data_IF_440533700750
#
_entry.id   IF_440533700750
#
_cell.length_a   1.000
_cell.length_b   1.000
_cell.length_c   1.000
_cell.angle_alpha   90.00
_cell.angle_beta   90.00
_cell.angle_gamma   90.00
#
_symmetry.space_group_name_H-M   'P 1'
#
loop_
_entity.id
_entity.type
_entity.pdbx_description
1 polymer ?
#
# COMPACT_ATOMS: atom_id res chain seq x y z
N UNK A 1 -35.00 -2.38 29.25
CA UNK A 1 -33.31 -2.08 29.13
C UNK A 1 -32.08 -3.59 28.50
N UNK A 2 -32.22 -4.57 29.56
CA UNK A 2 -31.22 -5.27 28.69
C UNK A 2 -31.41 -5.66 27.61
N UNK A 3 -32.52 -6.34 26.86
CA UNK A 3 -33.00 -6.79 25.82
C UNK A 3 -32.13 -5.63 24.80
N UNK A 4 -32.09 -4.35 25.15
CA UNK A 4 -31.41 -3.76 23.66
C UNK A 4 -30.35 -3.63 24.07
N UNK A 5 -29.37 -3.85 25.51
CA UNK A 5 -28.23 -4.22 25.47
C UNK A 5 -27.31 -5.28 25.26
N UNK A 6 -28.07 -6.28 25.10
CA UNK A 6 -27.36 -8.10 24.78
C UNK A 6 -27.62 -7.18 22.86
N UNK A 7 -28.42 -7.45 22.79
CA UNK A 7 -28.53 -7.29 21.12
C UNK A 7 -27.66 -6.53 20.61
N UNK A 8 -27.24 -4.86 21.09
CA UNK A 8 -26.24 -4.25 20.65
C UNK A 8 -24.79 -4.46 20.91
N UNK A 9 -24.68 -5.46 22.21
CA UNK A 9 -23.65 -6.47 22.40
C UNK A 9 -23.33 -7.50 21.45
N UNK A 10 -24.57 -8.35 20.80
CA UNK A 10 -24.40 -9.39 20.13
C UNK A 10 -24.03 -8.56 18.64
N UNK A 11 -24.76 -7.44 18.53
CA UNK A 11 -24.21 -7.09 17.06
C UNK A 11 -23.48 -6.32 16.77
N UNK A 12 -22.44 -6.14 17.95
CA UNK A 12 -21.09 -5.50 17.58
C UNK A 12 -20.41 -6.65 17.86
N UNK A 13 -20.39 -7.88 18.48
CA UNK A 13 -19.32 -8.93 18.83
C UNK A 13 -19.70 -9.65 16.72
N UNK A 14 -20.50 -9.38 16.45
CA UNK A 14 -20.94 -9.94 15.20
C UNK A 14 -20.27 -9.12 14.01
N UNK A 15 -20.66 -7.63 14.43
CA UNK A 15 -19.70 -6.79 13.09
C UNK A 15 -17.61 -6.93 13.56
N UNK A 16 -17.47 -7.13 14.81
CA UNK A 16 -16.36 -7.46 15.10
C UNK A 16 -15.45 -8.43 15.05
N UNK A 17 -16.09 -9.77 14.49
CA UNK A 17 -16.05 -10.89 14.48
C UNK A 17 -15.66 -11.28 13.00
N UNK A 18 -16.46 -10.11 12.14
CA UNK A 18 -16.78 -10.22 10.13
C UNK A 18 -15.37 -9.53 10.10
N UNK A 19 -13.99 -9.98 9.94
CA UNK A 19 -12.68 -10.13 8.87
C UNK A 19 -13.15 -9.98 7.94
N UNK A 20 -14.01 -9.13 7.02
CA UNK A 20 -13.87 -8.60 5.71
C UNK A 20 -13.04 -7.47 5.54
N UNK A 21 -11.89 -8.68 4.77
CA UNK A 21 -10.56 -7.16 4.41
C UNK A 21 -11.33 -6.43 3.13
N UNK A 22 -11.70 -5.48 4.12
CA UNK A 22 -12.16 -3.94 3.21
C UNK A 22 -10.99 -3.96 1.88
N UNK A 23 -9.82 -4.11 2.19
CA UNK A 23 -8.82 -3.95 1.31
C UNK A 23 -9.04 -5.20 0.10
N UNK A 24 -9.01 -6.25 -0.06
CA UNK A 24 -8.63 -7.29 -0.65
C UNK A 24 -8.74 -7.38 -2.15
N UNK A 25 -9.73 -6.22 -3.07
CA UNK A 25 -9.83 -6.86 -4.23
C UNK A 25 -9.61 -5.72 -5.65
N UNK A 26 -9.35 -4.22 -4.99
CA UNK A 26 -9.03 -3.42 -6.07
C UNK A 26 -7.95 -3.20 -6.92
N UNK A 27 -6.68 -4.32 -6.25
CA UNK A 27 -5.80 -4.38 -6.93
C UNK A 27 -5.29 -5.42 -7.95
N UNK A 28 -5.87 -6.37 -7.80
CA UNK A 28 -6.01 -7.44 -8.68
C UNK A 28 -6.50 -7.60 -10.38
N UNK A 29 -7.15 -6.81 -10.08
CA UNK A 29 -7.67 -6.65 -11.80
C UNK A 29 -6.84 -5.57 -12.69
N UNK A 30 -5.84 -5.16 -11.77
CA UNK A 30 -4.49 -4.91 -12.93
C UNK A 30 -3.55 -5.95 -13.03
N UNK A 31 -2.94 -6.45 -12.43
CA UNK A 31 -2.10 -7.53 -12.66
C UNK A 31 -1.79 -8.09 -14.34
N UNK A 32 -1.21 -8.00 -14.92
CA UNK A 32 -0.33 -8.08 -16.52
C UNK A 32 -1.13 -7.03 -17.04
N UNK A 33 -1.46 -6.17 -16.49
CA UNK A 33 -1.91 -4.13 -17.35
C UNK A 33 -0.61 -3.50 -17.14
N UNK A 34 -0.48 -3.05 -18.44
CA UNK A 34 0.85 -1.82 -18.03
C UNK A 34 -0.02 -1.08 -16.67
N UNK A 35 1.15 -0.56 -16.29
CA UNK A 35 0.86 0.53 -14.70
C UNK A 35 0.72 1.76 -15.36
N UNK A 36 -0.95 2.40 -15.00
CA UNK A 36 -1.02 3.88 -15.23
C UNK A 36 0.11 4.72 -14.96
N UNK A 37 0.29 5.37 -15.36
CA UNK A 37 1.38 6.78 -15.64
C UNK A 37 1.26 7.80 -14.88
N UNK A 38 1.86 8.32 -13.72
CA UNK A 38 1.48 8.72 -12.80
C UNK A 38 2.91 9.83 -13.00
N UNK A 39 2.37 11.28 -12.76
CA UNK A 39 3.41 12.22 -12.71
C UNK A 39 3.05 13.37 -11.52
N UNK A 40 4.84 13.44 -10.83
CA UNK A 40 4.35 13.99 -9.11
C UNK A 40 5.83 14.67 -8.60
N UNK A 41 5.29 15.85 -8.16
CA UNK A 41 6.28 16.66 -7.98
C UNK A 41 6.96 15.57 -6.86
N UNK A 42 8.72 15.85 -6.96
CA UNK A 42 9.77 14.97 -5.79
C UNK A 42 10.01 15.82 -5.00
N UNK A 43 10.45 15.22 -3.57
CA UNK A 43 10.53 15.76 -2.24
C UNK A 43 12.14 16.91 -2.17
N UNK A 44 12.93 16.31 -3.47
CA UNK A 44 14.02 17.05 -3.09
C UNK A 44 13.94 18.19 -4.58
N UNK A 45 12.40 18.36 -5.47
CA UNK A 45 12.47 19.12 -6.40
C UNK A 45 12.36 18.37 -7.46
N UNK A 46 11.98 19.15 -8.69
CA UNK A 46 11.72 18.20 -10.01
C UNK A 46 10.28 17.46 -10.08
N UNK A 47 10.36 16.77 -11.07
CA UNK A 47 8.77 16.19 -11.40
C UNK A 47 9.39 14.46 -11.77
N UNK A 48 8.77 14.08 -11.10
CA UNK A 48 8.95 12.78 -11.64
C UNK A 48 8.02 11.50 -12.61
N UNK A 49 8.00 11.37 -13.43
CA UNK A 49 7.13 10.68 -14.10
C UNK A 49 7.62 8.95 -14.41
N UNK A 50 6.70 8.08 -14.30
CA UNK A 50 6.48 6.56 -14.28
C UNK A 50 7.14 6.20 -15.96
N UNK A 51 6.37 6.99 -16.59
CA UNK A 51 6.81 6.60 -17.92
C UNK A 51 7.85 6.52 -18.45
N UNK A 52 9.07 7.45 -17.62
CA UNK A 52 10.54 7.21 -17.73
C UNK A 52 10.95 6.21 -17.44
N UNK A 53 10.81 5.59 -16.75
CA UNK A 53 11.25 4.80 -16.10
C UNK A 53 10.98 3.12 -16.45
N UNK A 54 10.34 2.81 -18.20
CA UNK A 54 9.96 2.07 -18.58
C UNK A 54 11.52 0.97 -18.53
N UNK A 55 11.75 -0.03 -18.63
CA UNK A 55 12.64 -1.05 -18.76
C UNK A 55 13.17 -1.84 -17.65
N UNK A 56 13.48 -1.08 -16.53
CA UNK A 56 13.73 -1.48 -15.09
C UNK A 56 12.40 -1.95 -14.23
N UNK A 57 13.30 -2.73 -13.60
CA UNK A 57 12.12 -3.18 -12.57
C UNK A 57 11.46 -2.38 -11.61
N UNK A 58 10.33 -1.63 -11.36
CA UNK A 58 10.30 -0.68 -10.77
C UNK A 58 8.77 -1.33 -9.79
N UNK A 59 9.52 -0.34 -8.70
CA UNK A 59 8.72 -1.31 -7.40
C UNK A 59 8.08 0.39 -6.76
N UNK A 60 6.32 0.72 -6.85
CA UNK A 60 6.29 1.69 -6.54
C UNK A 60 5.01 1.13 -5.18
N UNK A 61 5.96 1.88 -4.29
CA UNK A 61 5.12 1.70 -2.46
C UNK A 61 4.52 2.87 -2.35
N UNK A 62 3.26 2.72 -1.42
CA UNK A 62 2.71 3.47 -1.05
C UNK A 62 2.58 3.76 0.88
N UNK A 63 2.94 4.75 1.34
CA UNK A 63 3.40 4.85 2.09
C UNK A 63 3.11 6.08 2.98
N UNK A 64 3.33 6.14 4.20
CA UNK A 64 3.37 7.31 4.49
C UNK A 64 4.40 7.93 6.17
N UNK A 65 4.99 8.49 6.93
CA UNK A 65 5.74 8.31 7.59
C UNK A 65 5.25 8.01 9.03
N UNK A 66 3.58 7.99 8.87
CA UNK A 66 3.11 6.91 10.46
C UNK A 66 3.01 6.17 10.07
N UNK A 67 2.92 5.60 9.06
CA UNK A 67 2.26 4.26 9.04
C UNK A 67 3.04 3.44 9.74
N UNK A 68 2.94 2.53 10.99
CA UNK A 68 3.85 1.14 11.33
C UNK A 68 4.35 0.67 10.43
N UNK A 69 3.56 -0.51 9.84
CA UNK A 69 3.96 -1.68 8.83
C UNK A 69 4.62 -0.69 7.78
N UNK A 70 4.64 -0.15 7.08
CA UNK A 70 5.90 1.16 6.36
C UNK A 70 6.91 1.10 6.74
N UNK A 71 6.96 1.44 8.00
CA UNK A 71 8.57 1.89 8.67
C UNK A 71 8.70 0.59 9.03
N UNK A 72 8.42 -0.47 9.55
CA UNK A 72 9.07 -1.35 9.67
C UNK A 72 9.55 -2.39 8.33
N UNK A 73 9.07 -2.25 7.64
CA UNK A 73 9.05 -2.31 5.66
C UNK A 73 10.60 -1.78 4.93
N UNK A 74 10.31 -0.62 4.86
CA UNK A 74 11.33 0.76 4.60
C UNK A 74 12.96 0.21 4.63
N UNK A 75 13.52 -0.16 5.43
CA UNK A 75 15.05 -0.80 5.69
C UNK A 75 14.94 -1.68 4.63
N UNK A 76 14.01 -2.82 4.14
CA UNK A 76 14.10 -3.71 3.39
C UNK A 76 14.15 -3.21 1.99
N UNK A 77 13.29 -1.95 1.35
CA UNK A 77 13.35 -1.81 0.07
C UNK A 77 15.01 -0.81 0.12
N UNK A 78 15.35 -0.09 0.74
CA UNK A 78 16.26 1.12 0.95
C UNK A 78 17.60 -0.09 0.79
N UNK A 79 18.01 -1.57 1.17
CA UNK A 79 18.65 -2.12 1.23
C UNK A 79 18.57 -2.97 -0.36
N UNK A 80 17.53 -3.33 -1.15
CA UNK A 80 17.15 -3.98 -1.89
C UNK A 80 17.72 -3.18 -2.98
N UNK A 81 17.06 -1.81 -2.70
CA UNK A 81 17.30 -0.72 -3.78
C UNK A 81 19.04 -0.41 -4.17
N UNK A 82 19.71 -0.32 -3.13
CA UNK A 82 21.07 -0.65 -3.25
C UNK A 82 21.37 -1.36 -3.91
N UNK A 83 21.50 -2.96 -3.57
CA UNK A 83 22.01 -3.91 -4.23
C UNK A 83 21.57 -3.72 -5.42
N UNK A 84 20.21 -3.21 -5.98
CA UNK A 84 20.15 -3.26 -7.70
C UNK A 84 21.03 -1.90 -8.50
N UNK A 85 21.12 -0.72 -7.64
CA UNK A 85 22.18 0.10 -8.29
C UNK A 85 23.33 0.10 -7.83
N UNK A 86 23.92 -1.15 -7.39
CA UNK A 86 25.04 -1.41 -7.93
C UNK A 86 25.66 -2.36 -8.59
N UNK A 87 24.55 -3.13 -9.34
CA UNK A 87 24.63 -4.35 -10.36
C UNK A 87 24.05 -3.56 -11.76
N UNK A 88 23.39 -1.74 -12.10
CA UNK A 88 23.31 -1.59 -13.04
C UNK A 88 24.17 -0.46 -13.68
#
# INVERSE_FOLDING_TARGET
MGIIVFGFFGLLALGLMNKSPVTARSGVTRVGKAAPDITMPLLQGGEFRLSEHTGEPTVVNFWASWCPPCRNESPGFERTWRGFSDDG
#
